data_IF_469032291246
#
_entry.id   IF_469032291246
#
_cell.length_a   1.000
_cell.length_b   1.000
_cell.length_c   1.000
_cell.angle_alpha   90.00
_cell.angle_beta   90.00
_cell.angle_gamma   90.00
#
_symmetry.space_group_name_H-M   'P 1'
#
loop_
_entity.id
_entity.type
_entity.pdbx_description
1 polymer ?
#
# COMPACT_ATOMS: atom_id res chain seq x y z
N UNK A 1 -4.88 12.03 -12.15
CA UNK A 1 -3.50 12.92 -12.33
C UNK A 1 -2.40 12.58 -13.43
N UNK A 2 -2.25 11.22 -13.67
CA UNK A 2 -1.16 10.70 -14.86
C UNK A 2 -1.81 11.21 -16.15
N UNK A 3 -3.11 11.11 -16.25
CA UNK A 3 -3.41 11.16 -17.86
C UNK A 3 -3.19 12.36 -18.37
N UNK A 4 -3.42 13.37 -17.24
CA UNK A 4 -3.79 15.04 -17.50
C UNK A 4 -2.27 15.51 -17.65
N UNK A 5 -1.51 14.41 -16.87
CA UNK A 5 -0.18 15.52 -16.94
C UNK A 5 0.84 14.89 -17.91
N UNK A 6 0.24 13.35 -18.64
CA UNK A 6 1.14 12.72 -20.01
C UNK A 6 0.36 13.59 -20.77
N UNK A 7 -0.87 14.25 -20.90
CA UNK A 7 -1.50 14.73 -21.99
C UNK A 7 -0.98 16.50 -21.87
N UNK A 8 -0.72 17.25 -21.18
CA UNK A 8 0.15 18.19 -20.81
C UNK A 8 1.82 18.12 -21.55
N UNK A 9 2.66 17.25 -21.21
CA UNK A 9 3.57 17.35 -21.42
C UNK A 9 3.62 16.44 -23.19
N UNK A 10 2.57 16.09 -23.80
CA UNK A 10 2.24 15.87 -25.31
C UNK A 10 2.72 14.23 -25.70
N UNK A 11 2.33 13.35 -24.18
CA UNK A 11 3.20 12.37 -24.28
C UNK A 11 1.95 11.57 -24.20
N UNK A 12 1.82 10.31 -25.12
CA UNK A 12 1.08 9.06 -25.09
C UNK A 12 1.37 8.32 -23.96
N UNK A 13 0.63 7.52 -23.41
CA UNK A 13 0.70 6.68 -22.35
C UNK A 13 -0.38 5.07 -22.05
N UNK A 14 0.42 4.65 -21.49
CA UNK A 14 -0.33 3.36 -21.39
C UNK A 14 -0.33 2.92 -20.01
N UNK A 15 -1.22 2.80 -20.02
CA UNK A 15 -1.55 2.31 -18.35
C UNK A 15 -1.64 0.17 -18.27
N UNK A 16 -0.12 -0.35 -17.42
CA UNK A 16 -0.02 -1.07 -17.22
C UNK A 16 -0.06 -1.55 -15.65
N UNK A 17 -0.72 -2.71 -15.12
CA UNK A 17 -0.75 -2.65 -13.62
C UNK A 17 0.46 -3.92 -13.66
N UNK A 18 1.05 -3.53 -12.47
CA UNK A 18 2.18 -4.73 -12.14
C UNK A 18 2.24 -4.90 -10.56
N UNK A 19 2.96 -6.45 -10.53
CA UNK A 19 3.44 -6.59 -9.04
C UNK A 19 3.80 -5.79 -8.23
N UNK A 20 3.32 -5.02 -7.08
CA UNK A 20 4.06 -4.26 -6.50
C UNK A 20 5.48 -3.98 -5.73
N UNK A 21 5.80 -5.26 -5.60
CA UNK A 21 7.22 -6.07 -5.30
C UNK A 21 8.01 -6.33 -6.55
N UNK A 22 7.57 -6.09 -7.87
CA UNK A 22 8.20 -5.92 -8.95
C UNK A 22 8.81 -4.72 -9.25
N UNK A 23 8.44 -3.88 -9.02
CA UNK A 23 8.26 -2.16 -9.58
C UNK A 23 9.92 -1.35 -9.87
N UNK A 24 11.08 -1.98 -8.77
CA UNK A 24 11.63 -1.48 -8.76
C UNK A 24 12.96 -2.67 -9.96
N UNK A 25 12.29 -3.37 -10.18
CA UNK A 25 12.76 -4.60 -11.25
C UNK A 25 12.55 -3.78 -13.12
N UNK A 26 11.11 -4.06 -12.62
CA UNK A 26 10.52 -3.80 -14.03
C UNK A 26 10.94 -2.01 -14.65
N UNK A 27 11.27 -1.07 -13.89
CA UNK A 27 11.33 0.21 -13.89
C UNK A 27 12.74 0.14 -14.51
N UNK A 28 13.75 -0.54 -13.51
CA UNK A 28 15.44 -0.57 -14.02
C UNK A 28 15.40 -1.25 -15.56
N UNK A 29 14.53 -2.56 -15.64
CA UNK A 29 14.80 -3.22 -16.98
C UNK A 29 14.13 -2.62 -18.42
N UNK A 30 13.55 -1.28 -17.70
CA UNK A 30 12.44 -0.75 -19.11
C UNK A 30 11.24 -1.72 -19.13
N UNK A 31 10.62 -2.70 -18.60
CA UNK A 31 9.59 -3.24 -18.52
C UNK A 31 8.35 -2.02 -18.21
N UNK A 32 8.76 -0.63 -17.75
CA UNK A 32 7.94 0.44 -17.65
C UNK A 32 8.75 1.65 -17.43
N UNK A 33 7.94 2.60 -18.36
CA UNK A 33 8.57 3.88 -18.24
C UNK A 33 8.78 4.48 -17.01
N UNK A 34 7.95 4.74 -16.10
CA UNK A 34 7.21 5.78 -15.00
C UNK A 34 6.45 4.31 -13.74
N UNK A 35 6.49 4.50 -12.55
CA UNK A 35 5.76 4.33 -11.73
C UNK A 35 4.39 5.68 -11.25
N UNK A 36 3.62 5.39 -11.45
CA UNK A 36 2.63 6.70 -11.01
C UNK A 36 0.90 5.83 -10.17
N UNK A 37 2.11 5.21 -8.59
CA UNK A 37 1.25 4.55 -7.72
C UNK A 37 1.55 4.62 -6.66
N UNK A 38 1.78 6.01 -5.93
CA UNK A 38 1.58 6.57 -4.82
C UNK A 38 3.20 6.09 -4.55
N UNK A 39 4.32 6.13 -4.90
CA UNK A 39 5.30 5.75 -4.47
C UNK A 39 6.34 6.86 -3.64
N UNK A 40 5.92 6.00 -2.24
CA UNK A 40 6.69 6.92 -1.51
C UNK A 40 8.28 7.32 -1.85
N UNK A 41 8.72 8.53 -1.93
CA UNK A 41 10.47 8.82 -1.88
C UNK A 41 11.05 8.47 -0.40
N UNK A 42 11.87 7.71 -0.71
CA UNK A 42 13.22 7.65 0.09
C UNK A 42 14.26 7.80 0.58
N UNK A 43 15.53 7.58 0.99
CA UNK A 43 16.63 8.01 0.65
C UNK A 43 16.98 6.79 0.13
N UNK A 44 16.69 5.65 0.59
CA UNK A 44 16.92 4.24 -0.34
C UNK A 44 16.59 4.12 -1.87
N UNK A 45 15.50 4.60 -2.03
CA UNK A 45 14.87 4.93 -3.54
C UNK A 45 15.40 5.57 -4.17
N UNK A 46 15.90 6.98 -4.00
CA UNK A 46 16.28 8.05 -4.16
C UNK A 46 17.81 7.45 -4.79
N UNK A 47 18.18 6.60 -4.77
CA UNK A 47 19.86 6.27 -5.14
C UNK A 47 19.36 5.26 -6.45
N UNK A 48 18.56 4.91 -6.61
CA UNK A 48 18.26 3.71 -7.62
C UNK A 48 17.29 4.72 -8.60
N UNK A 49 16.39 5.53 -8.05
CA UNK A 49 14.66 5.75 -9.07
C UNK A 49 15.50 7.58 -8.94
N UNK A 50 14.33 7.98 -10.36
CA UNK A 50 14.42 9.43 -10.08
C UNK A 50 13.16 9.38 -9.70
N UNK A 51 12.70 10.72 -8.81
CA UNK A 51 11.34 11.18 -8.76
C UNK A 51 11.13 12.61 -9.34
N UNK A 52 9.45 12.97 -9.14
CA UNK A 52 9.11 14.29 -9.80
C UNK A 52 8.92 15.16 -8.97
N UNK A 53 8.80 16.10 -8.82
CA UNK A 53 8.29 16.86 -7.35
C UNK A 53 6.96 16.07 -6.70
N UNK A 54 7.12 15.67 -4.99
CA UNK A 54 6.51 15.65 -4.95
C UNK A 54 4.64 16.29 -5.00
N UNK A 55 3.87 14.94 -5.11
CA UNK A 55 2.43 15.63 -5.89
C UNK A 55 1.44 15.08 -4.72
N UNK A 56 1.72 14.64 -3.36
CA UNK A 56 0.75 14.23 -2.43
C UNK A 56 1.51 13.91 -1.03
N UNK A 57 1.21 14.37 0.14
CA UNK A 57 1.52 13.88 1.02
C UNK A 57 0.42 12.80 1.81
N UNK A 58 1.29 11.10 1.93
CA UNK A 58 0.27 10.25 2.84
C UNK A 58 0.55 10.17 3.95
N UNK A 59 -0.37 9.29 4.90
CA UNK A 59 -0.49 8.57 5.94
C UNK A 59 -0.67 6.97 6.13
N UNK A 60 0.07 6.44 6.48
CA UNK A 60 -0.42 4.94 6.82
C UNK A 60 -1.26 4.72 7.74
N UNK A 61 -2.21 4.42 7.38
CA UNK A 61 -3.72 3.91 8.32
C UNK A 61 -3.45 1.76 8.89
N UNK A 62 -4.05 1.85 10.06
CA UNK A 62 -4.14 0.51 10.23
C UNK A 62 -5.99 0.60 9.81
N UNK A 63 -6.33 -0.58 9.42
CA UNK A 63 -7.68 -0.52 8.43
C UNK A 63 -8.22 -1.92 9.07
N UNK A 64 -9.57 -1.76 10.15
CA UNK A 64 -10.37 -2.68 10.50
C UNK A 64 -11.22 -3.40 9.59
N UNK A 65 -12.14 -4.60 9.83
CA UNK A 65 -13.54 -4.04 9.83
C UNK A 65 -14.47 -3.36 10.25
N UNK A 66 -15.60 -2.18 10.31
CA UNK A 66 -16.21 -2.54 10.88
C UNK A 66 -16.89 -2.77 12.13
N UNK A 67 -17.21 -3.68 12.12
CA UNK A 67 -17.44 -4.25 13.43
C UNK A 67 -16.61 -4.96 14.04
N UNK A 68 -15.37 -4.44 14.21
CA UNK A 68 -14.36 -5.00 15.05
C UNK A 68 -13.59 -3.67 15.60
N UNK A 69 -14.34 -3.54 17.04
CA UNK A 69 -13.99 -2.70 17.98
C UNK A 69 -12.96 -2.94 19.07
N UNK A 70 -12.13 -3.97 18.65
CA UNK A 70 -11.15 -4.47 19.29
C UNK A 70 -9.67 -4.07 18.73
N UNK A 71 -9.57 -3.09 17.96
CA UNK A 71 -8.26 -2.88 17.62
C UNK A 71 -8.54 -1.20 17.32
N UNK A 72 -7.96 -1.12 18.21
CA UNK A 72 -7.90 0.94 18.15
C UNK A 72 -6.58 1.59 17.66
N UNK A 73 -5.70 1.05 18.27
CA UNK A 73 -4.18 1.44 18.04
C UNK A 73 -3.38 -0.10 17.64
N UNK A 74 -2.18 0.40 17.37
CA UNK A 74 -0.39 -0.36 17.48
C UNK A 74 -0.80 -1.49 18.22
N UNK A 75 -0.88 -1.19 19.53
CA UNK A 75 -0.68 -2.41 20.73
C UNK A 75 -1.97 -3.46 20.40
N UNK A 76 -3.31 -2.80 20.19
CA UNK A 76 -4.14 -3.59 19.85
C UNK A 76 -3.83 -4.85 18.88
N UNK A 77 -2.71 -4.86 18.00
CA UNK A 77 -2.52 -5.62 16.93
C UNK A 77 -1.75 -6.92 17.47
N UNK A 78 -1.03 -6.89 18.40
CA UNK A 78 -0.32 -8.32 18.96
C UNK A 78 -1.60 -9.42 19.29
N UNK A 79 -1.25 -10.38 18.99
CA UNK A 79 -1.70 -11.82 18.58
C UNK A 79 -2.54 -11.62 17.32
N UNK A 80 -2.41 -10.87 16.55
CA UNK A 80 -3.97 -10.47 15.50
C UNK A 80 -3.16 -10.86 14.07
N UNK A 81 -3.36 -11.37 12.95
CA UNK A 81 -2.94 -11.12 12.01
C UNK A 81 -3.16 -10.07 10.79
N UNK A 82 -2.17 -9.65 10.38
CA UNK A 82 -2.30 -8.39 9.80
C UNK A 82 -1.79 -8.66 8.13
N UNK A 83 -2.65 -7.90 7.56
CA UNK A 83 -2.26 -8.13 6.29
C UNK A 83 -0.83 -6.66 5.50
N UNK A 84 0.06 -7.07 5.41
CA UNK A 84 0.24 -5.70 4.39
C UNK A 84 0.62 -5.84 2.96
N UNK A 85 1.05 -5.55 1.91
CA UNK A 85 1.12 -5.26 0.65
C UNK A 85 3.28 -5.52 0.54
N UNK A 86 3.44 -6.49 -0.46
CA UNK A 86 5.03 -7.04 -0.28
C UNK A 86 6.02 -5.69 -0.48
N UNK A 87 6.80 -5.44 -0.19
CA UNK A 87 7.89 -4.02 -0.68
C UNK A 87 7.10 -2.75 -0.26
N UNK A 88 6.18 -2.82 0.51
CA UNK A 88 5.52 -1.48 0.82
C UNK A 88 6.11 -0.67 1.79
N UNK A 89 5.48 0.26 2.21
CA UNK A 89 6.30 1.38 3.09
C UNK A 89 5.46 1.05 4.83
N UNK A 90 3.93 0.23 4.28
CA UNK A 90 3.07 -0.13 5.37
C UNK A 90 4.30 -1.62 5.80
N UNK A 91 4.61 -2.14 5.27
CA UNK A 91 5.44 -3.66 5.64
C UNK A 91 6.81 -2.73 6.72
N UNK A 92 7.20 -2.38 5.78
CA UNK A 92 8.31 -1.81 6.40
C UNK A 92 8.01 -1.06 7.92
N UNK A 93 7.09 -0.45 7.63
CA UNK A 93 6.37 0.42 9.13
C UNK A 93 6.05 -0.50 10.18
N UNK A 94 5.72 -1.75 10.21
CA UNK A 94 5.37 -2.71 11.01
C UNK A 94 6.40 -3.26 11.23
N UNK A 95 7.30 -4.13 10.47
CA UNK A 95 8.68 -4.79 10.87
C UNK A 95 9.20 -4.10 11.42
N UNK A 96 9.54 -2.55 11.84
CA UNK A 96 10.04 -1.71 12.52
C UNK A 96 9.60 -1.01 13.82
N UNK A 97 7.92 -1.17 13.64
CA UNK A 97 7.57 -1.18 15.04
C UNK A 97 7.83 -2.08 15.84
N UNK A 98 7.73 -1.56 16.93
CA UNK A 98 7.99 -2.86 18.33
C UNK A 98 6.24 -3.61 18.47
N UNK A 99 5.23 -3.42 17.77
CA UNK A 99 4.08 -4.14 17.54
C UNK A 99 3.45 -5.02 16.55
N UNK A 100 4.57 -5.08 15.43
CA UNK A 100 5.15 -6.12 14.48
C UNK A 100 5.86 -7.21 15.09
N UNK A 101 6.29 -7.52 16.24
CA UNK A 101 7.22 -8.27 17.06
C UNK A 101 5.97 -8.84 17.93
N UNK A 102 4.60 -8.58 18.19
CA UNK A 102 3.76 -9.29 18.65
C UNK A 102 2.80 -9.69 17.74
N UNK A 103 2.64 -9.11 16.89
CA UNK A 103 1.24 -9.53 15.88
C UNK A 103 1.63 -11.42 15.80
N UNK A 104 0.54 -12.18 15.60
CA UNK A 104 0.36 -13.55 15.65
C UNK A 104 1.01 -13.54 14.19
N UNK A 105 0.84 -12.84 13.08
CA UNK A 105 0.80 -13.27 11.56
C UNK A 105 1.02 -12.35 11.01
N UNK A 106 1.93 -11.80 10.12
CA UNK A 106 1.67 -10.80 9.11
C UNK A 106 2.28 -11.58 7.76
N UNK A 107 0.47 -10.91 6.96
CA UNK A 107 0.69 -11.92 5.51
C UNK A 107 0.70 -11.12 4.68
N UNK A 108 1.61 -11.39 3.58
CA UNK A 108 2.23 -10.55 2.70
C UNK A 108 0.85 -11.09 1.21
N UNK A 109 0.46 -9.88 0.68
CA UNK A 109 -0.29 -9.45 -0.59
C UNK A 109 0.64 -8.77 -1.76
N UNK A 110 0.34 -9.42 -2.73
CA UNK A 110 0.78 -8.33 -4.06
C UNK A 110 0.23 -7.34 -3.95
N UNK A 111 -0.85 -6.96 -3.91
CA UNK A 111 -1.84 -5.98 -3.95
C UNK A 111 -2.57 -5.73 -2.99
N UNK A 112 -3.49 -4.47 -2.63
CA UNK A 112 -4.16 -4.09 -1.55
C UNK A 112 -5.86 -4.60 -1.85
N UNK A 113 -5.97 -4.83 -2.99
CA UNK A 113 -7.67 -6.06 -3.66
C UNK A 113 -7.25 -6.81 -2.48
N UNK A 114 -6.65 -7.90 -2.85
CA UNK A 114 -6.15 -8.82 -2.18
C UNK A 114 -6.54 -9.15 -0.90
N UNK A 115 -5.49 -8.25 -0.35
CA UNK A 115 -5.67 -8.01 1.09
C UNK A 115 -7.29 -7.27 1.98
N UNK A 116 -7.53 -6.52 1.04
CA UNK A 116 -9.01 -5.85 1.62
C UNK A 116 -10.56 -7.27 1.64
N UNK A 117 -10.14 -7.72 0.47
CA UNK A 117 -10.52 -8.85 0.46
C UNK A 117 -10.87 -9.79 1.78
N UNK A 118 -9.39 -10.44 2.14
CA UNK A 118 -9.30 -10.96 2.88
C UNK A 118 -9.49 -10.46 4.42
N UNK A 119 -9.19 -9.12 4.54
CA UNK A 119 -9.80 -8.31 5.75
C UNK A 119 -11.35 -8.48 5.73
N UNK A 120 -12.57 -8.32 4.60
CA UNK A 120 -13.64 -8.58 4.82
C UNK A 120 -14.29 -9.46 4.62
N UNK A 121 -13.77 -11.02 4.83
CA UNK A 121 -13.94 -12.56 5.08
C UNK A 121 -13.23 -12.28 6.40
N UNK A 122 -12.76 -11.98 7.23
CA UNK A 122 -11.96 -12.48 8.48
C UNK A 122 -10.97 -13.12 8.58
N UNK A 123 -10.22 -13.39 6.83
CA UNK A 123 -8.79 -14.23 6.86
C UNK A 123 -7.62 -13.33 7.38
N UNK A 124 -7.79 -12.18 7.63
CA UNK A 124 -6.91 -11.23 8.47
C UNK A 124 -7.66 -10.21 9.55
N UNK A 125 -7.19 -9.75 10.67
CA UNK A 125 -7.82 -8.75 11.27
C UNK A 125 -7.98 -7.35 11.34
N UNK A 126 -6.80 -7.10 10.32
CA UNK A 126 -6.01 -5.66 9.97
C UNK A 126 -5.35 -5.29 8.80
N UNK A 127 -5.31 -4.38 7.81
CA UNK A 127 -4.52 -4.27 6.94
C UNK A 127 -3.59 -3.06 7.04
N UNK A 128 -2.61 -2.82 7.06
CA UNK A 128 -1.95 -2.06 7.26
C UNK A 128 -1.44 -0.97 5.48
N UNK A 129 -2.05 0.07 5.48
CA UNK A 129 -2.19 0.71 4.15
C UNK A 129 -2.02 2.14 3.80
N UNK A 130 -1.38 2.64 2.90
CA UNK A 130 -1.51 4.34 2.83
C UNK A 130 -3.27 4.60 2.84
N UNK A 131 -3.09 6.11 3.38
CA UNK A 131 -4.60 6.65 3.75
C UNK A 131 -5.28 6.51 1.85
N UNK A 132 -4.82 7.17 1.02
CA UNK A 132 -5.18 7.26 -0.31
C UNK A 132 -6.10 6.16 -0.94
N UNK A 133 -4.78 4.85 -0.70
CA UNK A 133 -5.43 3.51 -1.49
C UNK A 133 -6.85 2.64 -0.57
N UNK A 134 -6.14 3.22 0.85
CA UNK A 134 -7.57 2.59 2.08
C UNK A 134 -8.92 3.24 1.71
N UNK A 135 -8.69 4.82 1.54
CA UNK A 135 -10.23 5.48 1.64
C UNK A 135 -10.52 4.89 0.41
N UNK A 136 -10.25 4.89 -0.99
CA UNK A 136 -10.43 4.47 -1.71
C UNK A 136 -11.44 3.23 -1.97
N UNK A 137 -10.37 2.16 -1.48
CA UNK A 137 -11.31 1.01 -1.24
C UNK A 137 -12.10 0.28 -0.70
N UNK A 138 -12.41 1.18 0.92
CA UNK A 138 -13.26 1.57 1.47
C UNK A 138 -14.71 1.56 1.03
N UNK A 139 -14.79 3.20 0.09
CA UNK A 139 -16.16 2.94 -0.91
C UNK A 139 -16.17 2.10 -1.59
N UNK A 140 -15.81 1.05 -2.13
CA UNK A 140 -15.87 -0.44 -2.71
C UNK A 140 -16.45 -1.11 -1.83
N UNK A 141 -16.48 -1.25 -0.25
CA UNK A 141 -17.58 -2.03 0.67
C UNK A 141 -17.66 -1.18 1.44
N UNK A 142 -19.05 -0.21 1.27
CA UNK A 142 -19.47 0.80 1.98
C UNK A 142 -19.87 -0.26 3.11
N UNK A 143 -19.56 0.29 4.50
CA UNK A 143 -20.11 -0.71 5.85
C UNK A 143 -19.31 -1.32 6.16
N UNK A 144 -18.06 -2.22 5.93
CA UNK A 144 -17.33 -3.07 5.73
C UNK A 144 -16.22 -2.74 6.75
N UNK A 145 -15.75 -1.69 6.28
CA UNK A 145 -14.49 -1.15 7.07
C UNK A 145 -14.45 0.14 7.88
#
# INVERSE_FOLDING_TARGET
MAKEAAKRAGMDVEFKAIAWSSKEAELKSKKIDALWNGLTVSPEREKNILFSNTYMKDKQYVIVRNDDDSIKGKADLAGKVVGVQQASTGEAALQNDPSGKTVKETKSYADFVSAFMDLGIGRVDAVIADSVIAHYLMTKGPGKF
#
